data_IF_576935460058
#
_entry.id   IF_576935460058
#
_cell.length_a   1.000
_cell.length_b   1.000
_cell.length_c   1.000
_cell.angle_alpha   90.00
_cell.angle_beta   90.00
_cell.angle_gamma   90.00
#
_symmetry.space_group_name_H-M   'P 1'
#
loop_
_entity.id
_entity.type
_entity.pdbx_description
1 polymer ?
#
# COMPACT_ATOMS: atom_id res chain seq x y z
N UNK A 1 4.68 8.36 -18.30
CA UNK A 1 5.60 6.89 -18.16
C UNK A 1 4.52 6.34 -17.06
N UNK A 2 3.55 5.62 -17.63
CA UNK A 2 2.90 4.69 -17.05
C UNK A 2 3.74 3.61 -16.15
N UNK A 3 4.07 3.32 -14.85
CA UNK A 3 4.68 2.16 -14.79
C UNK A 3 3.32 1.43 -14.31
N UNK A 4 3.39 0.36 -15.35
CA UNK A 4 2.39 -0.72 -15.44
C UNK A 4 2.98 -1.41 -13.91
N UNK A 5 2.20 -1.93 -12.96
CA UNK A 5 2.41 -2.54 -11.64
C UNK A 5 2.61 -4.06 -12.03
N UNK A 6 3.57 -4.37 -12.82
CA UNK A 6 3.67 -5.74 -13.16
C UNK A 6 4.43 -7.00 -12.21
N UNK A 7 4.08 -6.51 -11.18
CA UNK A 7 4.19 -7.45 -10.02
C UNK A 7 2.85 -8.57 -9.24
N UNK A 8 3.01 -9.65 -9.69
CA UNK A 8 1.40 -9.99 -9.23
C UNK A 8 1.24 -9.85 -7.60
N UNK A 9 1.54 -9.39 -6.72
CA UNK A 9 1.57 -8.83 -5.35
C UNK A 9 1.33 -7.86 -5.19
N UNK A 10 2.05 -6.72 -5.99
CA UNK A 10 1.08 -5.47 -6.07
C UNK A 10 0.10 -5.49 -6.78
N UNK A 11 -0.12 -6.02 -7.84
CA UNK A 11 -1.65 -6.25 -8.64
C UNK A 11 -2.85 -5.98 -7.52
N UNK A 12 -2.34 -7.29 -6.36
CA UNK A 12 -3.35 -7.69 -5.08
C UNK A 12 -3.64 -6.20 -3.83
N UNK A 13 -2.29 -5.71 -4.31
CA UNK A 13 -2.15 -4.73 -3.01
C UNK A 13 -3.01 -3.82 -3.32
N UNK A 14 -2.75 -3.45 -4.70
CA UNK A 14 -3.84 -2.62 -5.44
C UNK A 14 -5.43 -2.29 -4.33
N UNK A 15 -6.02 -3.52 -4.70
CA UNK A 15 -7.39 -3.78 -3.95
C UNK A 15 -7.18 -3.59 -2.92
N UNK A 16 -6.71 -4.69 -2.16
CA UNK A 16 -6.62 -4.86 -0.29
C UNK A 16 -6.25 -3.78 0.11
N UNK A 17 -5.38 -2.54 -0.54
CA UNK A 17 -4.85 -1.31 0.43
C UNK A 17 -5.84 -0.63 1.03
N UNK A 18 -6.76 0.43 -0.18
CA UNK A 18 -7.86 1.13 -0.37
C UNK A 18 -8.91 0.37 0.93
N UNK A 19 -8.77 -1.12 0.77
CA UNK A 19 -10.10 -1.41 1.92
C UNK A 19 -9.80 -1.55 3.36
N UNK A 20 -8.07 -1.89 3.54
CA UNK A 20 -7.59 -1.78 4.89
C UNK A 20 -7.48 -0.15 5.36
N UNK A 21 -7.39 1.03 4.78
CA UNK A 21 -7.48 2.25 4.56
C UNK A 21 -8.97 3.03 5.23
N UNK A 22 -10.09 1.94 4.91
CA UNK A 22 -11.31 2.74 5.35
C UNK A 22 -11.61 2.60 6.68
N UNK A 23 -11.30 1.69 7.19
CA UNK A 23 -11.13 1.31 8.89
C UNK A 23 -10.24 2.12 9.70
N UNK A 24 -9.02 2.21 9.54
CA UNK A 24 -7.95 2.35 9.91
C UNK A 24 -6.83 3.10 9.15
N UNK A 25 -6.16 4.32 9.43
CA UNK A 25 -4.95 4.81 8.44
C UNK A 25 -3.83 3.90 9.85
N UNK A 26 -3.00 3.43 8.83
CA UNK A 26 -1.09 2.94 9.00
C UNK A 26 0.06 4.03 8.84
N UNK A 27 0.77 4.16 9.63
CA UNK A 27 2.16 4.06 9.07
C UNK A 27 2.89 2.98 7.86
N UNK A 28 3.09 3.60 6.86
CA UNK A 28 3.77 2.69 5.97
C UNK A 28 4.18 0.98 6.35
N UNK A 29 5.10 1.18 7.61
CA UNK A 29 5.48 0.28 8.57
C UNK A 29 4.64 -0.99 8.56
N UNK A 30 3.27 -0.15 9.85
CA UNK A 30 2.23 -1.06 9.94
C UNK A 30 1.57 -1.60 8.72
N UNK A 31 1.16 -0.74 7.60
CA UNK A 31 0.91 -1.65 6.73
C UNK A 31 1.29 -2.74 5.87
N UNK A 32 2.31 -2.44 5.93
CA UNK A 32 3.51 -3.59 5.14
C UNK A 32 3.73 -4.39 6.33
N UNK A 33 3.42 -4.81 7.64
CA UNK A 33 3.79 -5.57 8.57
C UNK A 33 2.21 -6.46 8.18
N UNK A 34 1.26 -5.92 8.28
CA UNK A 34 -0.16 -6.22 8.13
C UNK A 34 -0.70 -7.06 6.85
N UNK A 35 0.06 -6.36 5.83
CA UNK A 35 -0.13 -6.97 5.00
C UNK A 35 1.01 -8.65 4.24
N UNK A 36 2.74 -8.19 5.24
CA UNK A 36 3.40 -9.44 4.69
C UNK A 36 2.34 -10.53 6.07
N UNK A 37 1.90 -10.63 6.97
CA UNK A 37 0.95 -11.53 7.41
C UNK A 37 -0.22 -11.92 6.87
N UNK A 38 -0.80 -11.06 6.16
CA UNK A 38 -2.12 -11.36 5.45
C UNK A 38 -1.78 -12.02 3.95
N UNK A 39 -0.50 -12.06 3.12
CA UNK A 39 0.33 -12.95 1.96
C UNK A 39 0.79 -13.39 2.61
N UNK A 40 1.35 -14.24 3.92
CA UNK A 40 2.44 -14.73 4.56
C UNK A 40 3.62 -15.11 3.99
N UNK A 41 4.06 -13.80 3.74
CA UNK A 41 5.59 -13.68 3.01
C UNK A 41 6.32 -13.08 4.28
N UNK A 42 7.47 -12.62 4.13
CA UNK A 42 8.42 -11.41 4.72
C UNK A 42 8.32 -10.50 4.40
N UNK A 43 8.24 -9.65 5.31
CA UNK A 43 8.13 -8.04 5.36
C UNK A 43 9.43 -7.70 4.03
N UNK A 44 10.66 -7.83 3.70
CA UNK A 44 11.15 -7.70 2.49
C UNK A 44 10.32 -7.96 1.50
N UNK A 45 10.03 -8.92 1.11
CA UNK A 45 9.15 -9.35 0.14
C UNK A 45 8.05 -8.33 -0.62
N UNK A 46 7.24 -7.90 0.49
CA UNK A 46 6.34 -6.91 0.41
C UNK A 46 6.70 -5.20 -0.18
N UNK A 47 7.61 -4.78 0.69
CA UNK A 47 8.23 -3.42 0.91
C UNK A 47 7.96 -2.60 -0.95
N UNK A 48 8.74 -3.33 -1.82
CA UNK A 48 8.87 -2.94 -2.99
C UNK A 48 7.42 -3.20 -3.84
N UNK A 49 6.31 -4.41 -3.74
CA UNK A 49 5.34 -4.37 -4.26
C UNK A 49 4.28 -3.36 -3.54
N UNK A 50 4.21 -3.35 -2.58
CA UNK A 50 3.43 -1.99 -1.77
C UNK A 50 3.67 -1.04 -2.20
N UNK A 51 5.18 -0.19 -2.26
CA UNK A 51 5.65 0.61 -2.53
C UNK A 51 4.76 1.20 -4.35
N UNK A 52 4.94 0.48 -5.31
CA UNK A 52 4.11 0.64 -6.44
C UNK A 52 3.11 0.17 -6.40
N UNK A 53 1.97 -0.27 -5.40
CA UNK A 53 0.64 -0.16 -5.07
C UNK A 53 0.33 0.97 -4.70
N UNK A 54 0.99 1.72 -3.40
CA UNK A 54 0.79 3.37 -2.77
C UNK A 54 1.15 4.34 -3.98
N UNK A 55 2.16 3.77 -4.85
CA UNK A 55 2.42 5.35 -5.85
C UNK A 55 1.35 5.09 -6.75
N UNK A 56 0.65 3.56 -7.34
CA UNK A 56 -0.53 3.93 -8.37
C UNK A 56 -1.53 4.58 -7.68
N UNK A 57 -2.21 4.04 -6.75
CA UNK A 57 -3.22 4.41 -5.86
C UNK A 57 -3.11 5.96 -5.19
N UNK A 58 -1.83 6.79 -5.23
CA UNK A 58 -1.58 7.77 -5.37
C UNK A 58 -1.92 8.62 -6.51
N UNK A 59 -1.44 8.18 -7.46
CA UNK A 59 -1.66 8.77 -8.89
C UNK A 59 -2.97 8.83 -9.44
N UNK A 60 -3.84 7.73 -9.15
CA UNK A 60 -5.31 8.14 -9.06
C UNK A 60 -6.19 8.47 -8.12
N UNK A 61 -5.49 9.19 -6.94
CA UNK A 61 -5.72 10.28 -5.85
C UNK A 61 -6.66 9.44 -4.93
N UNK A 62 -6.57 8.60 -4.78
CA UNK A 62 -7.01 7.38 -3.83
C UNK A 62 -6.39 7.45 -2.39
N UNK A 63 -5.04 7.42 -2.42
CA UNK A 63 -4.15 7.54 -0.78
C UNK A 63 -3.67 8.50 -0.93
N UNK A 64 -3.29 9.46 0.51
CA UNK A 64 -2.03 10.21 -0.09
C UNK A 64 -1.18 9.89 1.50
N UNK A 65 0.00 10.71 1.80
CA UNK A 65 0.52 10.33 3.09
C UNK A 65 0.25 11.51 3.95
N UNK A 66 -0.29 11.39 4.89
CA UNK A 66 -0.52 12.85 5.66
C UNK A 66 1.03 12.95 6.75
N UNK A 67 1.46 13.62 6.19
CA UNK A 67 2.89 14.41 6.51
C UNK A 67 2.88 14.59 8.31
N UNK A 68 1.41 15.24 8.43
CA UNK A 68 1.18 15.34 10.30
C UNK A 68 1.68 14.29 10.82
N UNK A 69 0.91 13.08 10.52
CA UNK A 69 0.64 12.13 11.54
C UNK A 69 1.88 11.03 11.19
N UNK A 70 2.21 11.12 10.16
CA UNK A 70 3.12 10.23 9.47
C UNK A 70 2.12 8.60 9.16
N UNK A 71 1.24 9.02 8.38
CA UNK A 71 0.15 7.76 8.11
C UNK A 71 -0.20 8.18 6.54
N UNK A 72 -0.41 6.66 5.95
CA UNK A 72 -1.46 6.33 4.57
C UNK A 72 -2.58 6.72 4.96
N UNK A 73 -3.50 7.65 4.27
CA UNK A 73 -4.49 8.05 4.69
C UNK A 73 -5.46 7.39 3.34
N UNK A 74 -6.80 7.12 3.13
CA UNK A 74 -7.77 7.75 1.95
C UNK A 74 -8.33 8.69 1.62
N UNK A 75 -8.23 9.10 0.54
CA UNK A 75 -8.73 10.41 0.18
C UNK A 75 -9.94 10.44 -0.48
#
# INVERSE_FOLDING_TARGET
MERECDSPLALSLLQIVPSRLKDHSYSILELAQELAKEFECPLCEILTPMSEALEALAALHQVEFDTRQKRVVLV
#
